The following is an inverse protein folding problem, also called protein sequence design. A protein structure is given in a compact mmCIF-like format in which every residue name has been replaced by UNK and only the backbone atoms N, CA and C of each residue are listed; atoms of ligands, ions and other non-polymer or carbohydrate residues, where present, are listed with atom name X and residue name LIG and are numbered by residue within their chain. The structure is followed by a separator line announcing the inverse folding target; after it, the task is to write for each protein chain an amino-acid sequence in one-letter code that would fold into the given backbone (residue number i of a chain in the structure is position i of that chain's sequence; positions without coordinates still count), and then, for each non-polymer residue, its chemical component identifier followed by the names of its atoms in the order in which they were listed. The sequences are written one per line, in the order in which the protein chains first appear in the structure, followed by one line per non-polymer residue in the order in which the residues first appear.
data_IF_192794561629
#
_entry.id   IF_192794561629
#
_cell.length_a   1.000
_cell.length_b   1.000
_cell.length_c   1.000
_cell.angle_alpha   90.00
_cell.angle_beta   90.00
_cell.angle_gamma   90.00
#
_symmetry.space_group_name_H-M   'P 1'
#
loop_
_entity.id
_entity.type
_entity.pdbx_description
1 polymer ?
#
# COMPACT_ATOMS: atom_id res chain seq x y z
N UNK A 1 -13.88 13.97 35.45
CA UNK A 1 -14.74 13.32 34.55
C UNK A 1 -15.14 11.90 34.83
N UNK A 2 -16.19 10.92 34.97
CA UNK A 2 -16.32 9.69 35.36
C UNK A 2 -15.93 8.87 34.23
N UNK A 3 -15.16 7.55 34.57
CA UNK A 3 -14.69 6.39 33.35
C UNK A 3 -15.86 6.00 32.48
N UNK A 4 -17.06 6.21 32.90
CA UNK A 4 -18.30 6.32 32.08
C UNK A 4 -18.55 7.62 31.42
N UNK A 5 -18.51 8.53 31.34
CA UNK A 5 -18.19 9.98 30.75
C UNK A 5 -17.44 10.05 29.46
N UNK A 6 -16.15 9.09 29.57
CA UNK A 6 -15.36 9.25 28.54
C UNK A 6 -15.42 7.98 27.71
N UNK A 7 -16.25 6.80 28.42
CA UNK A 7 -16.83 5.96 27.58
C UNK A 7 -18.03 6.31 26.31
N UNK A 8 -19.24 7.00 26.91
CA UNK A 8 -20.11 7.27 26.15
C UNK A 8 -19.33 8.64 25.28
N UNK A 9 -18.47 9.09 25.50
CA UNK A 9 -17.91 10.17 24.44
C UNK A 9 -17.00 9.62 23.51
N UNK A 10 -16.63 8.40 23.57
CA UNK A 10 -15.48 7.87 23.00
C UNK A 10 -16.57 7.16 21.52
N UNK A 11 -17.69 7.01 22.18
CA UNK A 11 -18.62 6.00 21.63
C UNK A 11 -19.64 7.19 20.58
N UNK A 12 -20.05 8.17 21.04
CA UNK A 12 -20.60 9.23 20.04
C UNK A 12 -19.68 9.41 19.27
N UNK A 13 -18.32 10.09 19.28
CA UNK A 13 -17.13 10.48 18.58
C UNK A 13 -17.00 9.50 17.29
N UNK A 14 -16.91 7.60 17.30
CA UNK A 14 -16.95 6.57 17.04
C UNK A 14 -17.64 7.17 15.90
N UNK A 15 -19.13 7.22 16.47
CA UNK A 15 -20.55 6.95 15.51
C UNK A 15 -20.14 8.37 14.70
N UNK A 16 -20.04 9.26 15.20
CA UNK A 16 -19.82 10.34 14.07
C UNK A 16 -18.88 10.47 12.99
N UNK A 17 -17.73 9.72 13.30
CA UNK A 17 -16.23 9.40 12.42
C UNK A 17 -17.42 8.57 11.35
N UNK A 18 -17.98 7.80 11.75
CA UNK A 18 -18.66 7.12 10.97
C UNK A 18 -19.76 7.15 9.78
N UNK A 19 -20.48 8.07 10.18
CA UNK A 19 -21.35 9.14 9.77
C UNK A 19 -20.78 10.05 8.49
N UNK A 20 -19.44 10.59 9.15
CA UNK A 20 -19.09 10.95 8.35
C UNK A 20 -18.01 10.28 6.87
N UNK A 21 -17.76 9.37 7.44
CA UNK A 21 -17.24 8.32 6.42
C UNK A 21 -18.11 7.79 5.51
N UNK A 22 -19.40 7.79 5.75
CA UNK A 22 -20.88 6.98 5.16
C UNK A 22 -20.61 7.98 3.82
N UNK A 23 -21.12 9.72 4.32
CA UNK A 23 -21.45 10.61 3.46
C UNK A 23 -19.94 10.76 3.11
N UNK A 24 -18.70 10.56 3.11
CA UNK A 24 -18.06 10.68 2.15
C UNK A 24 -17.93 9.47 1.01
N UNK A 25 -17.96 8.60 1.44
CA UNK A 25 -18.40 7.31 -0.04
C UNK A 25 -19.31 7.74 -0.74
N UNK A 26 -20.28 8.25 -0.08
CA UNK A 26 -21.84 8.37 -0.65
C UNK A 26 -21.35 9.64 -2.01
N UNK A 27 -20.83 10.54 -1.42
CA UNK A 27 -20.31 11.79 -2.23
C UNK A 27 -19.17 11.51 -3.60
N UNK A 28 -18.46 10.19 -3.00
CA UNK A 28 -17.16 10.02 -3.80
C UNK A 28 -17.73 8.89 -5.25
N UNK A 29 -18.90 8.30 -4.63
CA UNK A 29 -19.56 7.40 -5.75
C UNK A 29 -20.36 8.21 -6.23
N UNK A 30 -21.45 9.39 -6.03
CA UNK A 30 -21.93 10.03 -6.98
C UNK A 30 -20.51 10.66 -8.02
N UNK A 31 -19.78 11.31 -7.03
CA UNK A 31 -18.52 11.51 -8.50
C UNK A 31 -18.35 10.60 -9.84
N UNK A 32 -17.55 10.06 -9.25
CA UNK A 32 -17.57 8.66 -10.21
C UNK A 32 -18.47 8.06 -11.04
N UNK A 33 -19.52 8.17 -10.46
CA UNK A 33 -20.70 7.85 -11.80
C UNK A 33 -20.83 9.20 -13.07
N UNK A 34 -20.66 10.72 -11.88
CA UNK A 34 -20.73 11.70 -13.23
C UNK A 34 -19.53 11.03 -14.31
N UNK A 35 -18.25 11.02 -13.72
CA UNK A 35 -17.08 10.78 -14.35
C UNK A 35 -17.46 9.60 -15.60
N UNK A 36 -17.82 8.47 -15.02
CA UNK A 36 -18.60 7.47 -16.18
C UNK A 36 -19.11 7.92 -17.46
N UNK A 37 -20.45 8.56 -17.10
CA UNK A 37 -21.50 9.09 -17.65
C UNK A 37 -20.41 10.44 -18.52
N UNK A 38 -19.58 11.23 -18.16
CA UNK A 38 -18.56 11.92 -18.66
C UNK A 38 -17.58 11.12 -19.92
N UNK A 39 -16.99 10.09 -19.36
CA UNK A 39 -16.44 9.52 -20.26
C UNK A 39 -17.02 8.21 -21.40
N UNK A 40 -18.20 7.98 -21.13
CA UNK A 40 -19.30 7.34 -22.09
C UNK A 40 -19.90 8.18 -22.97
N UNK A 41 -20.15 9.65 -22.51
CA UNK A 41 -20.22 10.66 -23.37
C UNK A 41 -19.23 11.18 -24.75
N UNK A 42 -17.63 11.28 -23.89
CA UNK A 42 -16.39 11.00 -24.51
C UNK A 42 -16.67 9.79 -25.85
N UNK A 43 -16.57 8.41 -25.41
CA UNK A 43 -16.06 7.58 -26.37
C UNK A 43 -17.44 7.64 -27.35
N UNK A 44 -18.72 8.24 -27.30
CA UNK A 44 -19.47 8.50 -28.52
C UNK A 44 -19.06 10.18 -29.07
N UNK A 45 -18.10 11.06 -28.83
CA UNK A 45 -18.27 11.78 -29.49
C UNK A 45 -16.80 11.41 -30.11
N UNK A 46 -15.72 10.74 -29.61
CA UNK A 46 -14.82 9.63 -30.33
C UNK A 46 -15.86 9.34 -31.91
N UNK A 47 -16.54 8.25 -31.77
CA UNK A 47 -17.22 7.79 -32.92
C UNK A 47 -17.62 8.95 -34.09
N UNK A 48 -18.59 9.76 -32.97
CA UNK A 48 -19.15 10.92 -34.21
C UNK A 48 -17.58 11.56 -35.23
N UNK A 49 -16.86 11.81 -34.37
CA UNK A 49 -15.24 12.31 -35.09
C UNK A 49 -14.81 11.07 -35.85
N UNK A 50 -15.14 10.22 -36.03
CA UNK A 50 -14.05 9.09 -36.80
C UNK A 50 -15.49 9.14 -37.85
N UNK A 51 -16.74 9.25 -38.31
CA UNK A 51 -17.43 8.64 -39.31
C UNK A 51 -17.34 10.09 -40.41
N UNK A 52 -16.89 11.38 -40.39
CA UNK A 52 -16.53 12.52 -41.61
C UNK A 52 -15.06 12.01 -41.97
N UNK A 53 -14.07 11.17 -40.89
CA UNK A 53 -12.97 10.85 -40.86
C UNK A 53 -12.93 9.34 -42.40
N UNK A 54 -13.34 8.97 -42.27
CA UNK A 54 -14.00 8.11 -42.82
C UNK A 54 -14.30 8.07 -44.22
N UNK A 55 -15.48 9.05 -44.18
CA UNK A 55 -15.91 9.30 -45.84
C UNK A 55 -15.30 10.50 -46.18
N UNK A 56 -14.03 10.92 -45.64
CA UNK A 56 -12.89 11.64 -46.70
C UNK A 56 -11.16 10.62 -47.22
N UNK A 57 -11.37 9.52 -46.24
CA UNK A 57 -10.66 8.37 -46.70
C UNK A 57 -11.15 7.84 -47.87
N UNK A 58 -12.61 7.35 -47.77
CA UNK A 58 -13.61 7.08 -48.73
C UNK A 58 -13.02 7.71 -50.37
N UNK A 59 -13.59 9.17 -49.82
CA UNK A 59 -13.12 9.65 -51.05
C UNK A 59 -11.97 10.16 -51.95
N UNK A 60 -10.63 9.86 -50.65
CA UNK A 60 -9.74 9.94 -51.06
C UNK A 60 -9.60 8.90 -52.07
N UNK A 61 -9.47 7.46 -51.31
CA UNK A 61 -9.45 6.25 -52.04
C UNK A 61 -9.97 6.07 -53.35
N UNK A 62 -10.91 6.72 -53.80
CA UNK A 62 -12.10 6.89 -55.30
C UNK A 62 -11.43 7.57 -56.42
N UNK A 63 -10.31 8.54 -55.59
CA UNK A 63 -9.72 9.56 -57.20
C UNK A 63 -8.47 8.95 -57.81
N UNK A 64 -8.96 8.72 -59.44
CA UNK A 64 -8.14 8.29 -59.78
C UNK A 64 -6.93 9.01 -59.95
N UNK A 65 -5.45 8.09 -59.42
CA UNK A 65 -4.45 8.62 -59.58
C UNK A 65 -3.41 9.23 -60.46
N UNK A 66 -3.90 8.43 -61.63
CA UNK A 66 -3.77 8.91 -63.39
C UNK A 66 -3.78 10.12 -63.51
N UNK A 67 -4.91 10.76 -63.17
CA UNK A 67 -5.71 12.35 -63.12
C UNK A 67 -5.12 13.58 -62.39
N UNK A 68 -4.30 12.85 -61.37
CA UNK A 68 -4.00 13.97 -60.27
C UNK A 68 -3.02 15.18 -60.73
N UNK A 69 -2.61 14.90 -61.67
CA UNK A 69 -1.05 16.41 -62.01
C UNK A 69 -2.44 16.55 -63.26
N UNK A 70 -3.97 16.34 -63.43
CA UNK A 70 -4.64 17.32 -64.25
C UNK A 70 -5.19 18.59 -63.51
N UNK A 71 -5.19 18.49 -62.05
CA UNK A 71 -5.64 19.24 -61.13
C UNK A 71 -5.32 20.71 -61.23
N UNK A 72 -6.09 21.61 -61.33
CA UNK A 72 -5.17 23.14 -61.32
C UNK A 72 -5.06 23.25 -60.50
N UNK A 73 -3.61 24.20 -60.39
CA UNK A 73 -2.99 24.64 -59.02
C UNK A 73 -3.82 25.16 -57.96
N UNK A 74 -4.69 26.33 -58.89
CA UNK A 74 -5.45 26.58 -57.27
C UNK A 74 -6.55 25.79 -56.46
N UNK A 75 -6.85 24.67 -57.12
CA UNK A 75 -7.47 23.72 -56.35
C UNK A 75 -6.83 22.68 -55.89
N UNK A 76 -5.31 22.50 -55.72
CA UNK A 76 -4.50 22.01 -55.64
C UNK A 76 -3.83 22.39 -54.04
N UNK A 77 -3.80 23.37 -54.40
CA UNK A 77 -3.52 24.48 -52.58
C UNK A 77 -4.28 24.42 -51.78
N UNK A 78 -5.73 24.63 -52.16
CA UNK A 78 -6.32 24.27 -51.34
C UNK A 78 -6.69 23.41 -50.90
N UNK A 79 -6.41 22.15 -51.59
CA UNK A 79 -5.74 20.66 -50.54
C UNK A 79 -4.95 20.47 -49.70
N UNK A 80 -3.80 20.81 -50.16
CA UNK A 80 -2.66 21.01 -49.10
C UNK A 80 -3.25 21.80 -47.80
N UNK A 81 -3.33 22.52 -47.87
CA UNK A 81 -4.36 23.78 -46.70
C UNK A 81 -5.12 22.84 -46.01
N UNK A 82 -5.93 21.94 -45.96
CA UNK A 82 -6.84 20.89 -45.43
C UNK A 82 -5.86 19.84 -44.84
N UNK A 83 -4.43 19.45 -45.76
CA UNK A 83 -3.50 18.62 -45.12
C UNK A 83 -3.15 18.63 -44.36
N UNK A 84 -2.37 20.04 -44.48
CA UNK A 84 -1.86 20.52 -43.33
C UNK A 84 -2.83 20.84 -41.80
N UNK A 85 -4.28 21.20 -41.85
CA UNK A 85 -4.87 21.18 -40.82
C UNK A 85 -5.39 19.77 -40.08
N UNK A 86 -5.77 18.69 -41.34
CA UNK A 86 -5.54 17.31 -40.60
C UNK A 86 -3.97 16.44 -39.93
N UNK A 87 -3.13 17.22 -40.26
CA UNK A 87 -1.75 16.52 -39.82
C UNK A 87 -1.65 17.77 -38.25
N UNK A 88 -2.44 18.60 -37.96
CA UNK A 88 -2.35 19.50 -36.25
C UNK A 88 -4.04 18.82 -36.02
N UNK A 89 -4.63 17.95 -36.37
CA UNK A 89 -5.70 17.57 -36.21
C UNK A 89 -4.77 16.04 -35.29
N UNK A 90 -4.81 15.24 -35.63
CA UNK A 90 -3.67 14.25 -35.56
C UNK A 90 -3.03 13.99 -34.33
N UNK A 91 -1.86 15.55 -34.68
CA UNK A 91 -1.53 15.62 -33.00
C UNK A 91 -2.18 16.02 -32.31
N UNK A 92 -3.19 16.62 -32.49
CA UNK A 92 -4.33 16.69 -31.09
C UNK A 92 -4.91 15.90 -30.78
N UNK A 93 -5.65 14.46 -31.45
CA UNK A 93 -5.86 13.43 -31.11
C UNK A 93 -4.70 12.33 -30.30
N UNK A 94 -3.29 12.82 -30.95
CA UNK A 94 -2.02 11.64 -30.40
C UNK A 94 -2.13 12.33 -28.85
N UNK A 95 -2.13 13.56 -28.26
CA UNK A 95 -2.01 14.09 -27.12
C UNK A 95 -3.21 13.61 -26.25
N UNK A 96 -4.80 13.60 -27.04
CA UNK A 96 -5.84 12.86 -25.86
C UNK A 96 -5.74 11.24 -25.71
N UNK A 97 -4.76 10.93 -27.16
CA UNK A 97 -4.47 9.41 -26.46
C UNK A 97 -3.65 8.80 -25.40
N UNK A 98 -2.33 10.08 -25.68
CA UNK A 98 -1.75 10.06 -24.16
C UNK A 98 -1.97 10.31 -22.73
N UNK A 99 -3.15 11.33 -22.89
CA UNK A 99 -3.56 11.70 -21.69
C UNK A 99 -4.68 10.39 -21.23
N UNK A 100 -5.44 9.94 -22.28
CA UNK A 100 -6.29 8.40 -21.67
C UNK A 100 -5.29 7.00 -21.10
N UNK A 101 -4.43 7.00 -21.42
CA UNK A 101 -3.23 5.95 -21.67
C UNK A 101 -2.63 6.20 -19.83
N UNK A 102 -2.63 7.76 -20.13
CA UNK A 102 -2.05 7.95 -18.47
C UNK A 102 -3.13 7.96 -17.20
N UNK A 103 -4.63 8.20 -17.70
CA UNK A 103 -5.82 8.17 -16.82
C UNK A 103 -5.35 6.34 -16.46
N UNK A 104 -5.61 5.55 -17.58
CA UNK A 104 -5.65 4.18 -17.48
C UNK A 104 -4.64 3.90 -16.93
N UNK A 105 -3.46 3.90 -16.60
CA UNK A 105 -2.57 4.00 -16.13
C UNK A 105 -2.27 3.81 -14.15
N UNK A 106 -3.47 5.21 -13.74
CA UNK A 106 -3.72 5.07 -12.78
C UNK A 106 -5.00 4.33 -11.71
N UNK A 107 -5.96 4.14 -12.55
CA UNK A 107 -7.18 3.26 -12.44
C UNK A 107 -6.95 1.69 -11.20
N UNK A 108 -5.91 0.85 -11.58
CA UNK A 108 -5.66 -0.35 -10.54
C UNK A 108 -4.98 0.82 -9.24
N UNK A 109 -4.09 2.00 -9.39
CA UNK A 109 -4.11 2.45 -7.93
C UNK A 109 -4.96 2.49 -7.14
N UNK A 110 -5.99 3.33 -7.72
CA UNK A 110 -7.43 3.84 -7.38
C UNK A 110 -8.19 2.60 -6.75
N UNK A 111 -8.02 1.42 -7.44
CA UNK A 111 -9.05 0.22 -7.45
C UNK A 111 -7.96 -0.07 -6.00
N UNK A 112 -6.60 -0.34 -5.58
CA UNK A 112 -5.81 -1.00 -4.68
C UNK A 112 -6.48 -0.35 -3.25
N UNK A 113 -6.49 1.13 -3.72
CA UNK A 113 -6.59 2.16 -2.56
C UNK A 113 -8.41 1.66 -1.63
N UNK A 114 -9.24 1.73 -3.17
CA UNK A 114 -10.70 1.53 -2.28
C UNK A 114 -10.46 -0.06 -1.42
N UNK A 115 -10.06 -0.95 -2.17
CA UNK A 115 -10.20 -2.36 -1.80
C UNK A 115 -9.50 -2.22 -0.53
N UNK A 116 -8.27 -1.68 0.24
CA UNK A 116 -7.66 -1.41 1.29
C UNK A 116 -8.63 -0.83 2.01
N UNK A 117 -8.73 0.57 1.98
CA UNK A 117 -9.95 0.88 2.74
C UNK A 117 -11.16 -0.07 3.30
N UNK A 118 -11.95 -0.58 1.87
CA UNK A 118 -12.88 -1.54 2.47
C UNK A 118 -12.33 -2.97 3.21
N UNK A 119 -11.39 -3.64 3.49
CA UNK A 119 -10.40 -4.39 4.19
C UNK A 119 -10.75 -3.79 5.26
N UNK A 120 -10.20 -2.51 5.67
CA UNK A 120 -10.05 -1.93 6.99
C UNK A 120 -11.26 -1.95 7.95
N UNK A 121 -12.51 -1.41 6.97
CA UNK A 121 -13.56 -1.13 7.33
C UNK A 121 -14.35 -2.13 7.71
N UNK A 122 -14.24 -3.23 6.74
CA UNK A 122 -14.86 -4.80 7.24
C UNK A 122 -14.19 -5.31 8.33
N UNK A 123 -12.87 -5.22 8.44
CA UNK A 123 -12.04 -5.73 9.78
C UNK A 123 -12.86 -4.96 11.04
N UNK A 124 -13.00 -3.42 11.13
CA UNK A 124 -13.15 -2.71 11.99
C UNK A 124 -15.20 -3.64 12.47
N UNK A 125 -16.12 -2.94 11.76
CA UNK A 125 -17.16 -3.79 11.65
C UNK A 125 -17.54 -4.77 12.46
N UNK A 126 -16.74 -5.64 11.78
CA UNK A 126 -16.70 -7.23 12.79
C UNK A 126 -15.97 -7.33 13.95
N UNK A 127 -14.88 -6.61 14.46
CA UNK A 127 -13.95 -6.31 15.52
C UNK A 127 -15.24 -5.52 16.89
N UNK A 128 -15.98 -4.77 16.19
CA UNK A 128 -17.49 -4.18 16.86
C UNK A 128 -18.52 -5.28 16.83
N UNK A 129 -18.66 -6.26 16.35
CA UNK A 129 -20.00 -7.02 16.82
C UNK A 129 -19.39 -8.29 17.67
N UNK A 130 -18.48 -8.21 17.54
CA UNK A 130 -17.06 -9.19 18.14
C UNK A 130 -17.42 -8.88 19.43
N UNK A 131 -16.84 -7.74 19.75
CA UNK A 131 -16.83 -6.88 21.01
C UNK A 131 -18.15 -6.92 21.62
N UNK A 132 -19.46 -6.14 20.80
CA UNK A 132 -20.73 -6.48 21.31
C UNK A 132 -21.26 -8.15 21.55
N UNK A 133 -21.10 -8.48 21.54
CA UNK A 133 -21.44 -9.87 21.64
C UNK A 133 -20.77 -10.88 22.76
N UNK A 134 -19.39 -10.80 23.37
CA UNK A 134 -18.59 -10.72 24.11
C UNK A 134 -19.38 -9.67 25.50
N UNK A 135 -19.79 -9.19 25.51
CA UNK A 135 -21.05 -7.87 26.43
C UNK A 135 -21.90 -8.75 26.88
N UNK A 136 -22.28 -10.09 26.77
CA UNK A 136 -23.35 -10.56 27.62
C UNK A 136 -24.70 -9.96 27.70
N UNK A 137 -24.96 -9.26 26.09
CA UNK A 137 -25.92 -8.15 26.55
C UNK A 137 -27.14 -9.36 26.45
N UNK A 138 -28.82 -8.45 26.78
CA UNK A 138 -29.60 -9.26 27.00
C UNK A 138 -29.79 -10.14 25.38
N UNK A 139 -30.57 -11.23 25.23
CA UNK A 139 -30.90 -11.61 23.92
C UNK A 139 -31.52 -11.04 23.10
N UNK A 140 -32.36 -9.71 23.09
CA UNK A 140 -33.17 -9.05 22.54
C UNK A 140 -32.02 -8.59 21.77
N UNK A 141 -30.96 -7.71 22.03
CA UNK A 141 -29.78 -7.45 21.31
C UNK A 141 -28.76 -7.89 20.65
N UNK A 142 -28.99 -9.61 20.73
CA UNK A 142 -28.25 -10.49 20.33
C UNK A 142 -28.74 -10.55 18.67
N UNK A 143 -30.16 -10.84 19.08
CA UNK A 143 -31.34 -11.04 18.02
C UNK A 143 -31.08 -10.17 16.61
N UNK A 144 -30.76 -8.76 17.86
CA UNK A 144 -30.98 -7.31 16.57
C UNK A 144 -28.97 -7.44 15.58
N UNK A 145 -28.61 -8.22 16.49
CA UNK A 145 -26.96 -8.16 15.87
C UNK A 145 -26.90 -9.38 14.99
N UNK A 146 -27.98 -10.28 14.83
CA UNK A 146 -28.14 -11.08 13.61
C UNK A 146 -29.01 -10.43 12.61
N UNK A 147 -29.52 -9.70 12.62
CA UNK A 147 -30.56 -9.23 11.80
C UNK A 147 -29.79 -8.00 11.10
N UNK A 148 -28.67 -7.53 11.55
CA UNK A 148 -28.14 -7.13 10.75
C UNK A 148 -27.08 -7.10 9.46
N UNK A 149 -27.19 -8.63 9.45
CA UNK A 149 -26.41 -9.66 8.12
C UNK A 149 -24.95 -8.94 8.04
N UNK A 150 -24.37 -9.11 9.13
CA UNK A 150 -22.74 -8.53 9.28
C UNK A 150 -21.75 -9.65 8.17
N UNK A 151 -21.77 -10.01 7.33
CA UNK A 151 -20.76 -11.05 7.10
C UNK A 151 -19.36 -10.93 7.49
N UNK A 152 -18.78 -11.81 8.04
CA UNK A 152 -17.58 -11.95 8.25
C UNK A 152 -16.86 -12.25 7.27
N UNK A 153 -16.07 -11.70 6.53
CA UNK A 153 -15.59 -11.77 5.43
C UNK A 153 -13.78 -12.54 5.51
N UNK A 154 -13.71 -13.20 6.85
CA UNK A 154 -12.30 -13.89 6.83
C UNK A 154 -12.36 -14.60 5.79
N UNK A 155 -13.45 -15.49 5.46
CA UNK A 155 -13.50 -17.22 4.96
C UNK A 155 -13.19 -16.49 3.56
N UNK A 156 -13.84 -15.62 2.80
CA UNK A 156 -12.98 -14.82 1.85
C UNK A 156 -11.75 -14.29 1.07
N UNK A 157 -11.63 -14.19 2.38
CA UNK A 157 -10.01 -13.30 2.77
C UNK A 157 -8.94 -14.73 2.73
N UNK A 158 -9.56 -16.19 3.55
CA UNK A 158 -8.85 -17.17 3.90
C UNK A 158 -8.71 -17.72 2.12
N UNK A 159 -9.90 -18.10 1.29
CA UNK A 159 -9.74 -18.38 0.10
C UNK A 159 -9.25 -17.71 -0.76
N UNK A 160 -8.84 -16.59 -0.83
CA UNK A 160 -8.15 -15.88 -1.25
C UNK A 160 -6.44 -15.73 -1.21
N UNK A 161 -6.05 -15.95 -0.10
CA UNK A 161 -4.78 -16.33 0.07
C UNK A 161 -4.58 -17.40 -0.46
N UNK A 162 -5.29 -18.77 -0.26
CA UNK A 162 -4.92 -20.30 -0.46
C UNK A 162 -5.24 -20.14 -2.19
N UNK A 163 -5.71 -19.20 -2.88
CA UNK A 163 -5.39 -19.52 -4.37
C UNK A 163 -4.55 -18.85 -4.63
N UNK A 164 -3.61 -17.51 -3.89
CA UNK A 164 -2.44 -17.32 -4.15
C UNK A 164 -1.32 -17.70 -3.75
N UNK A 165 -1.35 -18.54 -2.50
CA UNK A 165 -0.35 -19.63 -2.47
C UNK A 165 -0.05 -20.77 -3.12
N UNK A 166 -1.63 -21.07 -3.28
CA UNK A 166 -1.04 -22.22 -4.49
C UNK A 166 -0.50 -21.94 -5.92
N UNK A 167 -0.80 -20.75 -6.09
CA UNK A 167 0.39 -20.22 -7.28
C UNK A 167 1.66 -19.87 -6.86
N UNK A 168 1.95 -19.23 -6.02
CA UNK A 168 3.34 -18.59 -5.43
C UNK A 168 4.16 -19.36 -5.25
N UNK A 169 3.46 -20.54 -3.85
CA UNK A 169 4.31 -21.64 -3.30
C UNK A 169 3.02 -22.26 -2.68
N UNK A 170 3.60 -23.40 -3.60
CA UNK A 170 2.13 -24.66 -3.18
C UNK A 170 2.57 -25.20 -1.85
N UNK A 171 4.56 -25.50 -1.49
CA UNK A 171 4.22 -26.04 -0.36
C UNK A 171 3.97 -26.45 0.82
N UNK A 172 3.44 -24.04 0.95
CA UNK A 172 3.33 -23.65 2.26
C UNK A 172 1.84 -23.71 2.81
N UNK A 173 0.73 -24.26 1.70
CA UNK A 173 -0.59 -24.23 1.58
C UNK A 173 -1.15 -24.81 2.77
N UNK A 174 -0.65 -26.26 2.57
CA UNK A 174 -1.44 -27.22 3.78
C UNK A 174 -0.96 -26.42 5.05
N UNK A 175 0.37 -25.91 5.99
CA UNK A 175 0.70 -25.39 6.70
C UNK A 175 -0.33 -23.97 6.94
N UNK A 176 -0.51 -23.47 5.75
CA UNK A 176 -1.90 -22.11 6.12
C UNK A 176 -2.81 -22.97 6.34
N UNK A 177 -3.16 -24.14 5.97
CA UNK A 177 -4.67 -24.43 5.90
C UNK A 177 -5.01 -25.00 7.33
N UNK A 178 -3.42 -25.77 7.83
CA UNK A 178 -2.95 -26.40 9.54
C UNK A 178 -3.65 -24.93 10.35
N UNK A 179 -2.95 -23.83 10.16
CA UNK A 179 -3.15 -22.70 11.07
C UNK A 179 -3.69 -22.13 10.99
N UNK A 180 -4.83 -22.20 9.74
CA UNK A 180 -6.58 -21.06 9.88
C UNK A 180 -7.44 -22.15 10.44
N UNK A 181 -7.30 -23.67 10.60
CA UNK A 181 -7.61 -24.62 11.60
C UNK A 181 -7.69 -24.49 13.05
N UNK A 182 -6.36 -24.65 13.21
CA UNK A 182 -6.17 -24.42 14.63
C UNK A 182 -6.80 -23.01 14.94
N UNK A 183 -6.69 -21.99 14.30
CA UNK A 183 -7.11 -20.90 14.78
C UNK A 183 -8.50 -21.27 14.85
N UNK A 184 -9.94 -21.89 13.97
CA UNK A 184 -11.01 -21.74 14.07
C UNK A 184 -11.49 -22.72 15.16
N UNK A 185 -10.25 -23.57 15.48
CA UNK A 185 -11.15 -24.87 16.95
C UNK A 185 -11.19 -23.40 18.20
N UNK A 186 -12.12 -24.42 18.64
CA UNK A 186 -12.55 -23.71 20.28
C UNK A 186 -11.24 -23.63 21.10
N UNK A 187 -10.16 -24.07 21.24
CA UNK A 187 -9.04 -24.55 22.04
C UNK A 187 -8.72 -23.20 23.12
N UNK A 188 -8.34 -23.40 24.39
CA UNK A 188 -7.63 -22.87 25.41
C UNK A 188 -6.16 -22.21 25.20
N UNK A 189 -5.67 -22.13 23.74
CA UNK A 189 -4.37 -21.99 23.14
C UNK A 189 -4.67 -21.22 22.21
N UNK A 190 -5.27 -20.34 22.19
CA UNK A 190 -5.45 -19.09 21.02
C UNK A 190 -4.30 -18.22 20.41
N UNK A 191 -3.42 -18.52 21.35
CA UNK A 191 -1.51 -17.71 20.73
C UNK A 191 -1.00 -19.15 19.83
N UNK A 192 -1.48 -19.90 19.71
CA UNK A 192 -0.74 -20.45 19.32
C UNK A 192 -0.62 -20.48 17.63
N UNK A 193 -1.73 -20.19 17.64
CA UNK A 193 -2.06 -19.74 15.63
C UNK A 193 -1.49 -18.78 15.20
N UNK A 194 -1.32 -17.78 16.21
CA UNK A 194 -0.25 -16.25 16.37
C UNK A 194 0.90 -16.48 15.43
N UNK A 195 1.94 -17.72 16.36
CA UNK A 195 2.59 -17.66 16.01
C UNK A 195 2.99 -18.74 14.80
N UNK A 196 2.28 -19.43 14.53
CA UNK A 196 2.08 -20.14 13.85
C UNK A 196 1.54 -19.82 12.34
N UNK A 197 0.84 -18.37 12.20
CA UNK A 197 0.51 -17.44 11.41
C UNK A 197 1.85 -16.97 10.79
N UNK A 198 2.48 -16.23 11.94
CA UNK A 198 3.66 -15.47 11.85
C UNK A 198 4.64 -16.66 11.05
N UNK A 199 5.04 -17.79 11.24
CA UNK A 199 5.78 -18.71 10.63
C UNK A 199 5.65 -18.82 9.23
N UNK A 200 4.08 -19.08 8.81
CA UNK A 200 4.44 -19.47 7.76
C UNK A 200 4.29 -18.24 6.44
N UNK A 201 3.71 -17.21 7.29
CA UNK A 201 3.79 -15.88 6.25
C UNK A 201 5.07 -15.15 6.15
N UNK A 202 5.88 -15.05 7.32
CA UNK A 202 6.86 -14.66 7.27
C UNK A 202 8.40 -15.37 6.90
N UNK A 203 8.33 -16.58 7.57
CA UNK A 203 9.41 -17.19 7.96
C UNK A 203 9.59 -18.44 6.65
N UNK A 204 8.37 -18.67 6.32
CA UNK A 204 8.09 -20.05 5.60
C UNK A 204 8.07 -19.37 3.90
N UNK A 205 7.29 -18.31 3.52
CA UNK A 205 6.69 -17.54 2.19
C UNK A 205 8.12 -16.91 2.22
N UNK A 206 7.83 -15.31 2.98
CA UNK A 206 8.96 -14.31 2.21
C UNK A 206 10.00 -14.58 2.47
N UNK A 207 11.18 -15.31 3.23
CA UNK A 207 12.27 -15.73 3.70
C UNK A 207 12.61 -16.63 2.13
N UNK A 208 11.86 -17.12 1.62
CA UNK A 208 11.98 -18.08 0.20
C UNK A 208 11.76 -17.10 -0.81
N UNK A 209 10.46 -16.66 -0.97
CA UNK A 209 9.94 -15.74 -2.38
C UNK A 209 10.80 -14.22 -2.36
N UNK A 210 11.34 -13.57 -1.04
CA UNK A 210 11.98 -12.06 -1.31
C UNK A 210 13.49 -12.69 -0.39
N UNK A 211 14.21 -12.89 -1.12
CA UNK A 211 15.67 -12.89 -0.31
C UNK A 211 16.08 -11.96 -0.56
N UNK A 212 16.90 -11.63 0.55
CA UNK A 212 18.02 -10.49 0.79
C UNK A 212 18.48 -10.25 -0.87
N UNK A 213 19.17 -11.72 -1.42
CA UNK A 213 20.03 -11.24 -2.51
C UNK A 213 19.27 -10.78 -4.04
N UNK A 214 18.07 -10.87 -3.37
CA UNK A 214 17.27 -10.65 -4.57
C UNK A 214 16.85 -8.86 -4.50
N UNK A 215 15.99 -8.48 -3.57
CA UNK A 215 14.84 -7.39 -3.07
C UNK A 215 16.81 -6.25 -3.02
N UNK A 216 17.52 -6.43 -2.90
CA UNK A 216 18.82 -5.80 -2.83
C UNK A 216 19.49 -5.36 -4.07
N UNK A 217 19.44 -6.01 -5.04
CA UNK A 217 19.23 -5.45 -6.52
C UNK A 217 18.06 -4.08 -7.14
N UNK A 218 17.19 -3.84 -6.22
CA UNK A 218 16.11 -3.44 -6.94
C UNK A 218 16.58 -2.06 -6.77
N UNK A 219 15.87 -1.18 -7.65
CA UNK A 219 16.42 0.52 -7.72
C UNK A 219 15.68 1.15 -6.32
N UNK A 220 14.33 0.86 -5.79
CA UNK A 220 13.85 1.25 -4.89
C UNK A 220 14.61 0.98 -3.38
N UNK A 221 14.97 -0.25 -3.24
CA UNK A 221 15.96 -0.69 -2.34
C UNK A 221 17.40 0.30 -2.54
N UNK A 222 17.78 0.70 -3.76
CA UNK A 222 18.83 1.36 -3.66
C UNK A 222 18.67 2.19 -2.95
N UNK A 223 17.73 3.15 -3.35
CA UNK A 223 17.16 4.66 -3.04
C UNK A 223 17.23 4.58 -1.38
N UNK A 224 17.84 5.59 -0.95
CA UNK A 224 17.37 5.47 0.90
C UNK A 224 15.87 5.99 1.01
N UNK A 225 15.11 5.41 0.69
CA UNK A 225 13.65 5.32 1.29
C UNK A 225 13.54 5.27 2.88
N UNK A 226 13.13 6.55 2.87
CA UNK A 226 13.12 6.96 4.44
C UNK A 226 13.69 6.02 5.50
N UNK A 227 14.81 6.66 6.11
CA UNK A 227 15.28 6.34 7.64
C UNK A 227 14.00 6.38 8.34
N UNK A 228 14.07 4.99 8.89
CA UNK A 228 13.04 4.57 9.87
C UNK A 228 13.35 5.43 11.71
N UNK A 229 11.77 6.96 11.83
CA UNK A 229 12.63 7.69 12.87
C UNK A 229 12.30 6.65 14.11
N UNK A 230 13.61 6.57 14.71
CA UNK A 230 13.33 6.06 16.00
C UNK A 230 12.93 7.19 17.19
N UNK A 231 13.48 7.92 17.52
CA UNK A 231 13.16 9.01 18.20
C UNK A 231 13.73 10.40 18.23
N UNK A 232 13.26 11.19 18.71
CA UNK A 232 14.14 12.72 18.94
C UNK A 232 14.78 13.11 19.97
N UNK A 233 15.39 13.79 20.29
CA UNK A 233 15.90 14.51 21.39
C UNK A 233 16.18 15.91 21.13
N UNK A 234 16.29 17.07 21.95
CA UNK A 234 17.02 18.13 21.80
C UNK A 234 18.35 18.14 21.28
N UNK A 235 18.77 19.29 20.48
CA UNK A 235 20.15 19.22 19.65
C UNK A 235 21.38 19.31 20.39
N UNK A 236 21.16 20.27 21.38
CA UNK A 236 21.99 20.98 21.85
C UNK A 236 21.76 19.94 22.99
N UNK A 237 22.93 19.50 23.92
CA UNK A 237 24.43 20.00 24.01
C UNK A 237 24.62 18.66 22.94
N UNK A 238 24.18 17.85 22.15
CA UNK A 238 24.34 16.64 21.88
C UNK A 238 25.04 16.84 20.10
N UNK A 239 24.61 17.98 19.70
CA UNK A 239 25.36 18.15 18.26
C UNK A 239 26.77 18.53 18.19
N UNK A 240 26.98 19.45 19.47
CA UNK A 240 28.60 19.64 19.42
C UNK A 240 29.31 18.57 19.49
N UNK A 241 28.64 17.43 20.09
CA UNK A 241 29.27 16.59 20.05
C UNK A 241 29.59 15.49 19.05
N UNK A 242 28.63 15.18 18.30
CA UNK A 242 28.49 14.55 17.11
C UNK A 242 29.06 15.46 16.38
N UNK A 243 29.31 16.71 16.12
CA UNK A 243 30.14 17.82 15.22
C UNK A 243 32.04 17.21 15.53
N UNK A 244 32.22 16.79 16.52
CA UNK A 244 33.55 16.61 17.08
C UNK A 244 33.45 15.17 16.89
N UNK A 245 32.84 14.20 16.21
CA UNK A 245 33.08 12.59 16.02
C UNK A 245 32.68 12.36 17.27
N UNK A 246 31.78 12.38 18.29
CA UNK A 246 31.88 11.82 19.41
C UNK A 246 30.47 11.55 19.58
N UNK A 247 30.19 10.52 19.92
CA UNK A 247 29.06 9.69 19.81
C UNK A 247 29.06 9.95 22.09
N UNK A 248 28.08 10.32 22.65
CA UNK A 248 27.68 10.43 23.83
C UNK A 248 27.30 9.70 24.57
N UNK A 249 27.77 9.48 25.88
CA UNK A 249 26.93 8.39 26.66
C UNK A 249 25.57 8.39 26.53
N UNK A 250 25.13 9.65 26.77
CA UNK A 250 23.72 10.07 26.57
C UNK A 250 22.67 9.26 25.72
N UNK A 251 23.00 9.95 24.35
CA UNK A 251 22.70 9.36 22.83
C UNK A 251 22.94 7.44 23.15
N UNK A 252 24.16 6.47 23.70
CA UNK A 252 24.29 5.65 23.54
C UNK A 252 23.32 4.85 24.55
N UNK A 253 22.87 5.43 25.64
CA UNK A 253 21.86 5.19 26.97
C UNK A 253 20.54 5.16 26.11
N UNK A 254 20.63 6.46 25.48
CA UNK A 254 19.06 6.13 24.73
C UNK A 254 19.05 5.22 23.63
N UNK A 255 20.02 4.72 22.87
CA UNK A 255 19.81 3.85 22.14
C UNK A 255 19.97 2.43 22.53
N UNK A 256 20.23 2.08 23.67
CA UNK A 256 20.06 0.90 24.49
C UNK A 256 18.98 0.59 25.36
N UNK A 257 18.18 1.73 25.94
CA UNK A 257 16.06 1.55 25.91
C UNK A 257 15.84 1.59 25.08
N UNK A 258 15.79 1.97 23.63
CA UNK A 258 15.07 1.62 22.32
C UNK A 258 15.81 0.25 21.88
N UNK A 259 16.30 -0.65 22.42
CA UNK A 259 16.85 -1.94 21.94
C UNK A 259 17.64 -1.61 20.93
N UNK A 260 18.62 -1.13 21.00
CA UNK A 260 19.50 -0.91 19.85
C UNK A 260 20.94 0.00 20.21
N UNK A 261 21.49 -1.15 21.19
CA UNK A 261 22.89 -0.54 21.27
C UNK A 261 23.65 -0.47 20.16
N UNK A 262 24.80 0.87 20.38
CA UNK A 262 25.89 0.64 19.79
C UNK A 262 27.00 -0.57 19.84
N UNK A 263 27.41 -0.61 18.95
CA UNK A 263 28.74 -1.65 19.18
C UNK A 263 30.26 -0.44 19.72
N UNK A 264 31.13 -1.42 20.69
CA UNK A 264 31.90 -0.41 21.17
C UNK A 264 33.07 0.30 20.25
N UNK A 265 32.63 -0.41 18.99
CA UNK A 265 33.81 -0.17 17.71
C UNK A 265 32.91 0.94 17.05
N UNK A 266 31.59 1.76 17.34
CA UNK A 266 30.96 2.52 16.35
C UNK A 266 31.42 3.98 15.97
N UNK A 267 31.36 3.99 14.95
CA UNK A 267 32.12 5.17 14.23
C UNK A 267 31.08 6.57 13.79
N UNK A 268 30.94 7.71 13.70
CA UNK A 268 30.19 8.85 13.38
C UNK A 268 30.95 9.18 12.19
N UNK A 269 30.50 9.68 11.01
CA UNK A 269 31.15 10.58 10.27
C UNK A 269 29.74 11.64 9.99
N UNK A 270 30.24 12.76 9.90
CA UNK A 270 29.03 13.98 9.32
C UNK A 270 29.11 13.81 7.75
N UNK A 271 28.07 13.88 7.65
CA UNK A 271 27.65 13.68 5.86
C UNK A 271 27.74 15.29 4.93
N UNK A 272 26.46 16.23 5.92
CA UNK A 272 26.33 17.40 5.47
C UNK A 272 26.00 18.06 6.38
N UNK A 273 25.78 19.16 6.47
CA UNK A 273 25.58 20.16 7.36
C UNK A 273 23.99 19.76 7.85
N UNK A 274 23.59 19.30 9.34
CA UNK A 274 22.91 18.68 9.57
C UNK A 274 22.61 17.23 9.55
N UNK A 275 23.27 16.56 9.02
CA UNK A 275 23.43 14.86 8.90
C UNK A 275 24.64 14.34 9.64
N UNK A 276 24.10 13.48 10.27
CA UNK A 276 24.92 12.66 10.98
C UNK A 276 24.93 10.88 10.76
N UNK A 277 26.07 10.31 10.04
CA UNK A 277 25.83 8.75 10.02
C UNK A 277 26.26 8.05 11.54
N UNK A 278 25.74 7.55 12.00
CA UNK A 278 26.62 6.18 12.58
C UNK A 278 26.37 4.91 12.64
N UNK A 279 27.69 4.15 12.15
CA UNK A 279 27.92 2.62 11.80
C UNK A 279 28.34 2.02 13.04
N UNK A 280 28.36 0.65 12.89
CA UNK A 280 28.81 -0.15 13.78
C UNK A 280 29.31 -1.29 13.13
N UNK A 281 29.36 -1.28 11.50
CA UNK A 281 29.64 -2.15 10.55
C UNK A 281 28.27 -2.93 9.64
N UNK A 282 27.71 -3.44 10.90
CA UNK A 282 26.55 -4.06 10.55
C UNK A 282 25.27 -3.03 10.65
N UNK A 283 24.90 -1.94 10.97
CA UNK A 283 23.47 -0.99 10.83
C UNK A 283 24.40 0.33 10.44
N UNK A 284 23.39 0.70 10.48
CA UNK A 284 23.80 2.75 9.86
C UNK A 284 22.21 3.38 10.84
N UNK A 285 22.70 4.10 11.67
CA UNK A 285 21.87 4.75 12.23
C UNK A 285 22.16 6.57 11.46
N UNK A 286 20.89 6.89 11.05
CA UNK A 286 21.22 8.22 10.28
C UNK A 286 20.56 9.37 11.56
N UNK A 287 21.18 10.48 11.76
CA UNK A 287 21.18 11.90 12.76
C UNK A 287 20.72 12.94 11.56
N UNK A 288 19.28 13.52 11.81
CA UNK A 288 19.25 14.50 10.74
C UNK A 288 18.85 15.47 12.17
N UNK A 289 19.25 17.19 11.85
CA UNK A 289 18.39 17.85 12.67
C UNK A 289 17.21 18.34 11.95
N UNK A 290 16.10 18.86 12.61
CA UNK A 290 14.95 19.42 12.55
C UNK A 290 14.72 20.25 13.72
N UNK A 291 13.49 21.74 13.57
CA UNK A 291 13.24 22.32 14.09
C UNK A 291 14.14 22.13 15.74
N UNK A 292 15.25 22.04 16.21
CA UNK A 292 16.24 22.12 17.21
C UNK A 292 16.44 21.16 17.80
N UNK A 293 16.03 20.17 17.32
CA UNK A 293 16.09 18.62 17.65
C UNK A 293 16.54 17.30 16.78
N UNK A 294 17.51 16.35 17.08
CA UNK A 294 18.02 15.51 16.55
C UNK A 294 16.86 14.61 16.33
N UNK A 295 16.50 14.26 15.32
CA UNK A 295 16.09 13.31 14.55
C UNK A 295 17.02 11.71 14.45
N UNK A 296 16.71 10.78 15.24
CA UNK A 296 17.68 9.24 15.05
C UNK A 296 16.77 8.62 14.09
N UNK A 297 17.29 7.87 13.04
CA UNK A 297 16.85 7.50 12.58
C UNK A 297 17.36 6.02 12.69
N UNK A 298 17.43 5.19 11.69
CA UNK A 298 18.12 3.70 11.52
C UNK A 298 17.98 3.65 10.12
N UNK A 299 18.59 3.28 9.12
CA UNK A 299 18.76 2.49 7.52
C UNK A 299 18.73 1.11 8.10
N UNK A 300 18.40 0.56 9.04
CA UNK A 300 17.73 -0.82 9.52
C UNK A 300 16.56 -1.28 8.63
N UNK A 301 17.05 -1.47 7.30
CA UNK A 301 16.07 -1.41 6.45
C UNK A 301 14.83 -2.96 6.50
N UNK A 302 14.28 -2.69 7.48
CA UNK A 302 13.78 -3.59 8.51
C UNK A 302 12.92 -4.72 7.33
N UNK A 303 13.86 -6.41 7.49
CA UNK A 303 13.95 -7.48 6.51
C UNK A 303 12.68 -7.35 6.05
N UNK A 304 11.50 -7.03 7.33
CA UNK A 304 10.16 -8.18 6.53
C UNK A 304 9.58 -6.83 5.93
N UNK A 305 10.15 -5.25 5.94
CA UNK A 305 9.17 -4.58 4.98
C UNK A 305 9.79 -4.53 3.93
N UNK A 306 11.32 -4.92 3.25
CA UNK A 306 11.72 -5.03 2.32
C UNK A 306 11.02 -6.16 1.55
N UNK A 307 10.79 -7.27 2.35
CA UNK A 307 10.64 -8.70 1.78
C UNK A 307 8.97 -8.50 1.59
N UNK A 308 8.06 -7.81 2.40
CA UNK A 308 6.69 -7.81 1.85
C UNK A 308 6.37 -6.57 0.42
N UNK A 309 7.69 -5.91 0.36
CA UNK A 309 7.59 -5.03 -0.70
C UNK A 309 8.05 -5.18 -1.69
N UNK A 310 8.99 -6.31 -2.35
CA UNK A 310 9.65 -7.00 -3.17
C UNK A 310 8.22 -8.57 -2.99
N UNK A 311 8.26 -8.63 -2.46
CA UNK A 311 7.03 -9.54 -2.36
C UNK A 311 5.78 -8.58 -3.52
N UNK A 312 5.41 -7.65 -3.24
CA UNK A 312 4.36 -6.82 -3.79
C UNK A 312 4.78 -6.43 -5.49
N UNK A 313 6.01 -6.10 -5.37
CA UNK A 313 6.85 -5.89 -6.81
C UNK A 313 8.14 -6.44 -7.74
N UNK A 314 8.51 -7.14 -7.07
CA UNK A 314 9.52 -8.11 -7.85
C UNK A 314 10.43 -7.04 -7.96
N UNK A 315 10.99 -6.95 -9.30
CA UNK A 315 11.74 -6.21 -10.15
C UNK A 315 11.43 -4.97 -10.49
N UNK A 316 10.27 -4.47 -10.02
CA UNK A 316 9.68 -3.52 -11.15
C UNK A 316 10.15 -2.31 -10.05
N UNK A 317 10.31 -0.89 -10.63
CA UNK A 317 10.78 0.27 -10.80
C UNK A 317 9.62 1.06 -10.04
N UNK A 318 9.89 1.34 -8.87
CA UNK A 318 8.49 2.59 -7.96
C UNK A 318 8.35 3.15 -8.97
N UNK A 319 9.46 3.99 -9.83
CA UNK A 319 9.17 5.41 -10.56
C UNK A 319 8.18 5.34 -11.48
N UNK A 320 8.45 3.97 -12.06
CA UNK A 320 6.68 3.42 -12.83
C UNK A 320 5.31 3.24 -12.50
N UNK A 321 5.60 3.74 -10.83
CA UNK A 321 3.90 3.51 -10.01
C UNK A 321 3.69 4.54 -9.11
N UNK A 322 3.82 5.87 -9.26
CA UNK A 322 3.78 6.86 -8.19
C UNK A 322 2.84 7.13 -8.02
N UNK A 323 1.51 6.66 -8.03
CA UNK A 323 0.10 6.87 -7.79
C UNK A 323 -0.11 5.39 -6.41
N UNK A 324 0.86 4.67 -6.64
CA UNK A 324 0.44 3.31 -5.94
C UNK A 324 1.58 3.41 -4.35
N UNK A 325 2.46 4.49 -4.54
CA UNK A 325 4.00 3.81 -3.51
C UNK A 325 3.28 3.99 -2.15
N UNK A 326 2.21 5.00 -2.29
CA UNK A 326 1.87 4.91 -0.57
C UNK A 326 1.06 3.66 -0.10
N UNK A 327 0.07 3.38 -0.88
CA UNK A 327 -0.26 2.21 -0.57
C UNK A 327 0.43 0.76 -0.44
N UNK A 328 1.81 0.95 -1.44
CA UNK A 328 2.65 0.05 -0.80
C UNK A 328 3.53 -0.18 0.36
N UNK A 329 3.71 1.37 0.72
CA UNK A 329 4.53 1.45 1.45
C UNK A 329 3.76 1.89 3.22
N UNK A 330 2.57 1.96 3.35
CA UNK A 330 1.61 1.30 4.50
C UNK A 330 1.60 0.31 4.14
N UNK A 331 1.24 -0.35 3.42
CA UNK A 331 0.68 -2.19 3.59
C UNK A 331 2.33 -2.89 4.19
N UNK A 332 3.48 -2.64 3.66
CA UNK A 332 4.74 -2.62 3.98
C UNK A 332 5.27 -2.70 5.48
N UNK A 333 4.89 -1.09 6.06
CA UNK A 333 4.74 -1.03 7.30
C UNK A 333 3.92 -1.68 8.22
N UNK A 334 2.51 -1.74 8.11
CA UNK A 334 1.32 -2.30 8.92
C UNK A 334 2.20 -4.04 8.66
N UNK A 335 2.62 -4.89 8.03
CA UNK A 335 2.74 -6.33 7.86
C UNK A 335 4.37 -6.26 8.58
N UNK A 336 4.92 -5.57 8.84
CA UNK A 336 6.11 -5.33 9.34
C UNK A 336 5.66 -5.24 10.43
N UNK A 337 4.84 -3.75 11.18
CA UNK A 337 3.82 -4.17 12.57
C UNK A 337 3.69 -5.34 13.22
N UNK A 338 2.73 -5.50 12.78
CA UNK A 338 2.16 -7.32 13.15
C UNK A 338 3.31 -8.35 13.16
N UNK A 339 4.31 -8.59 11.99
CA UNK A 339 5.32 -9.25 12.48
C UNK A 339 5.83 -9.05 13.77
N UNK A 340 6.25 -7.80 14.14
CA UNK A 340 6.56 -7.35 15.58
C UNK A 340 5.57 -7.38 16.71
N UNK A 341 4.25 -7.49 16.43
CA UNK A 341 3.53 -7.72 17.59
C UNK A 341 2.97 -9.08 17.39
N UNK A 342 3.01 -9.76 16.52
CA UNK A 342 3.02 -11.39 16.70
C UNK A 342 4.20 -12.04 17.26
N UNK A 343 5.59 -11.63 17.42
CA UNK A 343 6.61 -11.71 17.96
C UNK A 343 6.62 -11.34 19.14
N UNK A 344 5.76 -10.92 19.98
CA UNK A 344 5.38 -9.89 20.83
C UNK A 344 4.55 -11.11 22.34
N UNK A 345 3.49 -11.37 21.48
CA UNK A 345 2.37 -11.68 21.85
C UNK A 345 2.68 -12.89 22.94
N UNK A 346 3.53 -14.04 22.87
CA UNK A 346 4.02 -14.83 23.74
C UNK A 346 4.73 -14.57 24.87
N UNK A 347 4.93 -12.82 24.76
CA UNK A 347 5.88 -12.35 26.30
C UNK A 347 5.11 -11.33 26.85
N UNK A 348 3.95 -10.87 26.61
CA UNK A 348 3.36 -10.22 26.58
C UNK A 348 1.90 -10.48 27.22
N UNK A 349 1.22 -11.30 27.18
CA UNK A 349 0.43 -12.23 27.64
C UNK A 349 -1.03 -10.89 27.15
N UNK A 350 -1.75 -11.50 25.82
CA UNK A 350 -2.58 -10.73 24.99
C UNK A 350 -3.96 -11.26 25.83
N UNK A 351 -4.86 -10.01 25.49
CA UNK A 351 -6.34 -10.79 25.43
C UNK A 351 -6.89 -12.00 24.86
N UNK A 352 -7.74 -12.66 24.83
CA UNK A 352 -8.14 -13.40 23.73
C UNK A 352 -9.33 -12.30 22.47
N UNK A 353 -9.64 -11.20 22.66
CA UNK A 353 -10.25 -10.24 21.74
C UNK A 353 -8.86 -9.78 20.68
N UNK A 354 -7.74 -9.37 21.46
CA UNK A 354 -6.35 -8.68 21.06
C UNK A 354 -6.04 -10.11 20.05
N UNK A 355 -5.72 -11.17 20.44
CA UNK A 355 -5.18 -12.47 19.25
C UNK A 355 -6.18 -12.69 18.19
N UNK A 356 -7.70 -12.45 18.29
CA UNK A 356 -8.26 -12.50 17.08
C UNK A 356 -8.20 -11.61 16.59
N UNK A 357 -7.93 -10.65 16.66
CA UNK A 357 -8.01 -9.43 16.05
C UNK A 357 -6.39 -8.98 15.22
N UNK A 358 -5.38 -9.77 16.07
CA UNK A 358 -3.80 -9.60 15.48
C UNK A 358 -4.00 -10.32 14.01
N UNK A 359 -4.78 -11.62 14.52
CA UNK A 359 -4.87 -12.55 13.16
C UNK A 359 -5.41 -11.93 12.23
N UNK A 360 -6.95 -11.37 12.47
CA UNK A 360 -7.59 -10.70 11.41
C UNK A 360 -6.97 -9.87 10.48
N UNK A 361 -6.21 -9.02 11.46
CA UNK A 361 -5.46 -7.54 10.83
C UNK A 361 -4.01 -8.71 9.71
N UNK A 362 -3.70 -9.64 10.22
CA UNK A 362 -2.44 -10.11 9.90
C UNK A 362 -2.94 -11.08 8.27
N UNK A 363 -4.18 -11.61 8.16
CA UNK A 363 -4.65 -11.80 7.19
C UNK A 363 -5.19 -10.77 5.93
N UNK A 364 -5.78 -9.51 6.68
CA UNK A 364 -6.49 -8.14 5.90
C UNK A 364 -5.62 -7.93 5.09
N UNK A 365 -4.43 -7.15 5.88
CA UNK A 365 -2.96 -6.98 5.21
C UNK A 365 -2.20 -7.59 4.11
N UNK A 366 -2.29 -9.19 4.46
CA UNK A 366 -1.64 -10.01 3.40
C UNK A 366 -2.05 -10.06 2.20
N UNK A 367 -4.10 -10.32 2.34
CA UNK A 367 -4.32 -9.64 1.36
C UNK A 367 -4.37 -8.65 0.59
N UNK A 368 -4.26 -7.70 1.11
CA UNK A 368 -4.17 -6.56 0.13
C UNK A 368 -2.27 -6.41 -0.02
N UNK A 369 -1.40 -6.97 0.25
CA UNK A 369 -0.15 -7.25 -0.31
C UNK A 369 -0.38 -8.32 -1.41
N UNK A 370 -1.45 -9.24 -1.34
CA UNK A 370 -1.68 -10.13 -2.71
C UNK A 370 -2.06 -9.20 -3.80
N UNK A 371 -3.58 -8.75 -3.47
CA UNK A 371 -3.63 -7.81 -4.41
C UNK A 371 -2.97 -6.95 -5.49
N UNK A 372 -2.00 -6.23 -4.76
CA UNK A 372 -0.95 -5.18 -5.11
C UNK A 372 0.56 -6.00 -6.14
N UNK A 373 0.23 -7.39 -5.51
CA UNK A 373 1.10 -8.10 -6.16
C UNK A 373 0.79 -8.54 -8.04
N UNK A 374 -1.03 -8.71 -7.69
CA UNK A 374 -1.19 -9.40 -8.66
C UNK A 374 -1.64 -8.21 -9.42
N UNK A 375 -1.05 -7.34 -9.35
CA UNK A 375 -1.03 -5.72 -10.11
C UNK A 375 0.09 -5.37 -10.13
N UNK A 376 1.32 -5.57 -9.84
CA UNK A 376 2.73 -4.43 -9.81
C UNK A 376 3.68 -5.68 -10.06
N UNK A 377 3.76 -6.80 -10.02
CA UNK A 377 5.18 -7.68 -9.78
C UNK A 377 5.72 -7.99 -10.66
N UNK A 378 6.86 -7.74 -10.73
CA UNK A 378 7.24 -8.13 -12.50
C UNK A 378 8.67 -9.28 -11.59
N UNK A 379 8.76 -10.11 -11.96
CA UNK A 379 9.78 -11.07 -12.37
C UNK A 379 10.67 -11.02 -12.73
N UNK A 380 12.16 -11.32 -12.52
CA UNK A 380 13.36 -10.99 -12.74
C UNK A 380 13.08 -10.83 -14.51
N UNK A 381 13.51 -9.84 -15.46
CA UNK A 381 13.91 -9.41 -15.93
C UNK A 381 15.11 -11.05 -17.28
#
# INVERSE_FOLDING_TARGET
MTEQGNRIKTLKRHKENLQKTDSELSDLKGKLIGDIDNHRQFCEDIEKAREPIQKEIKAIESLPTSKIGEIEEAYWVGYEEIVERDEELLGSYSAIRQDVEKLTSQIPSLDASFNSAANISGSAAVNVVSFLSNMNLDPIYNKKLEELELRDTILEQIEFIKAKLQVIKPDILNDFDSVVKDWSSTSAQKYKPLLAIRSVIFYQLLDTVAKESDYSKTVWYRIPSKYLHLFSIDAQPVEEYLNKGVITKELNKLLKTNRKPLSENATIRKEKDDKWEITNGKKIYIIKKANQKLHICTSDRRKRYCQVKFLILGYNDELNIPSSVKIIEDTATNLWEIFNKLSRYGKLGGSEFLVENTFRDTLSYFVTALKLRDQFFRSSP
#
